data_IF_296225491079
#
_entry.id   IF_296225491079
#
_cell.length_a   1.000
_cell.length_b   1.000
_cell.length_c   1.000
_cell.angle_alpha   90.00
_cell.angle_beta   90.00
_cell.angle_gamma   90.00
#
_symmetry.space_group_name_H-M   'P 1'
#
loop_
_entity.id
_entity.type
_entity.pdbx_description
1 polymer ?
#
# COMPACT_ATOMS: atom_id res chain seq x y z
N UNK A 1 2.67 0.92 -8.88
CA UNK A 1 1.08 1.25 -9.43
C UNK A 1 1.02 2.57 -10.06
N UNK A 2 0.54 2.52 -11.16
CA UNK A 2 0.33 3.63 -11.62
C UNK A 2 -1.68 4.47 -11.03
N UNK A 3 -1.43 5.78 -11.26
CA UNK A 3 -2.49 6.30 -10.27
C UNK A 3 -3.72 5.99 -11.26
N UNK A 4 -3.92 5.90 -12.23
CA UNK A 4 -5.16 5.38 -12.84
C UNK A 4 -5.60 3.56 -12.11
N UNK A 5 -4.68 3.08 -12.33
CA UNK A 5 -4.42 2.01 -11.07
C UNK A 5 -4.74 1.55 -10.04
N UNK A 6 -4.45 2.65 -8.90
CA UNK A 6 -4.37 3.09 -7.49
C UNK A 6 -6.20 3.18 -7.93
N UNK A 7 -6.39 4.33 -8.22
CA UNK A 7 -7.88 5.01 -8.58
C UNK A 7 -8.61 4.35 -8.43
N UNK A 8 -8.82 2.91 -9.49
CA UNK A 8 -9.60 1.80 -9.89
C UNK A 8 -9.46 0.76 -8.80
N UNK A 9 -8.51 0.47 -7.84
CA UNK A 9 -8.27 -0.65 -7.24
C UNK A 9 -9.03 -0.63 -5.98
N UNK A 10 -10.08 -1.30 -5.89
CA UNK A 10 -10.89 -1.59 -4.67
C UNK A 10 -10.19 -1.98 -3.52
N UNK A 11 -9.41 -1.17 -2.49
CA UNK A 11 -8.59 -1.57 -1.38
C UNK A 11 -9.51 -2.14 -0.58
N UNK A 12 -9.17 -3.83 0.41
CA UNK A 12 -9.95 -3.73 0.73
C UNK A 12 -8.90 -4.82 2.36
N UNK A 13 -9.42 -4.54 3.56
CA UNK A 13 -8.45 -5.23 4.31
C UNK A 13 -8.01 -6.58 4.68
N UNK A 14 -6.53 -6.71 4.60
CA UNK A 14 -6.18 -8.19 4.21
C UNK A 14 -5.40 -7.95 3.14
N UNK A 15 -5.15 -6.40 2.46
CA UNK A 15 -4.60 -6.69 1.27
C UNK A 15 -2.87 -6.88 1.38
N UNK A 16 -2.41 -6.95 0.51
CA UNK A 16 -0.45 -7.37 0.41
C UNK A 16 -0.16 -6.27 -0.42
N UNK A 17 0.95 -5.41 -0.20
CA UNK A 17 1.90 -4.81 -1.43
C UNK A 17 3.29 -5.21 -1.28
N UNK A 18 3.84 -4.90 -2.28
CA UNK A 18 5.48 -4.95 -2.34
C UNK A 18 6.26 -3.60 -2.82
N UNK A 19 6.74 -3.45 -2.23
CA UNK A 19 7.59 -2.02 -1.85
C UNK A 19 9.03 -2.53 -1.71
N UNK A 20 9.67 -1.77 -2.50
CA UNK A 20 11.28 -2.20 -2.47
C UNK A 20 12.23 -3.77 -2.52
N UNK A 21 10.92 -4.84 -3.17
CA UNK A 21 11.34 -5.91 -3.21
C UNK A 21 10.86 -7.18 -1.88
N UNK A 22 10.41 -5.93 -1.09
CA UNK A 22 9.72 -6.96 0.39
C UNK A 22 8.22 -6.86 0.26
N UNK A 23 7.30 -7.74 0.76
CA UNK A 23 5.92 -7.88 1.16
C UNK A 23 5.54 -7.05 2.26
N UNK A 24 4.34 -6.45 2.34
CA UNK A 24 3.89 -5.99 3.67
C UNK A 24 2.49 -5.71 3.20
N UNK A 25 1.65 -5.67 4.63
CA UNK A 25 0.65 -5.76 4.71
C UNK A 25 0.11 -4.21 4.53
N UNK A 26 -0.76 -3.66 3.99
CA UNK A 26 -1.56 -2.80 3.40
C UNK A 26 -2.33 -2.25 4.39
N UNK A 27 -1.82 -1.01 5.50
CA UNK A 27 -2.56 -0.48 6.68
C UNK A 27 -3.89 0.69 6.19
N UNK A 28 -3.27 1.27 5.53
CA UNK A 28 -3.93 2.30 5.32
C UNK A 28 -3.93 2.50 3.59
N UNK A 29 -4.61 4.01 3.42
CA UNK A 29 -4.21 4.46 2.01
C UNK A 29 -5.20 6.07 1.57
N UNK A 30 -4.20 6.76 1.13
CA UNK A 30 -4.35 7.94 0.99
C UNK A 30 -5.32 8.21 -0.50
N UNK A 31 -5.98 8.65 -1.06
CA UNK A 31 -6.62 8.73 -1.91
C UNK A 31 -6.47 10.13 -2.68
N UNK A 32 -6.18 11.24 -1.63
CA UNK A 32 -5.90 12.66 -2.32
C UNK A 32 -4.12 13.18 -2.77
N UNK A 33 -3.39 12.18 -1.79
CA UNK A 33 -1.89 12.49 -1.88
C UNK A 33 -1.49 11.12 -2.66
N UNK A 34 -2.25 10.23 -3.23
CA UNK A 34 -2.11 8.91 -3.15
C UNK A 34 -0.83 8.09 -2.87
N UNK A 35 -0.94 8.10 -1.77
CA UNK A 35 -0.38 6.87 -1.04
C UNK A 35 -0.77 5.81 -0.40
N UNK A 36 0.26 5.19 0.05
CA UNK A 36 -0.33 3.57 0.70
C UNK A 36 0.37 3.89 1.80
N UNK A 37 -0.19 3.42 3.08
CA UNK A 37 0.63 3.06 4.49
C UNK A 37 0.49 1.06 4.13
N UNK A 38 1.98 1.46 4.59
CA UNK A 38 2.58 -0.28 4.67
C UNK A 38 2.75 -0.34 6.07
N UNK A 39 3.01 -1.97 6.67
CA UNK A 39 3.60 -1.98 7.94
C UNK A 39 4.81 -2.68 7.49
N UNK A 40 5.94 -2.15 8.18
CA UNK A 40 7.49 -2.21 7.62
C UNK A 40 7.62 -3.20 8.63
N UNK A 41 7.34 -2.59 10.02
CA UNK A 41 8.15 -3.02 11.25
C UNK A 41 7.78 -4.14 12.16
N UNK A 42 6.35 -4.34 11.68
CA UNK A 42 5.17 -5.28 12.17
C UNK A 42 4.79 -5.26 13.52
N UNK A 43 3.39 -5.61 14.14
CA UNK A 43 3.08 -5.09 15.40
C UNK A 43 1.83 -4.16 15.69
N UNK A 44 2.14 -3.29 14.01
CA UNK A 44 1.05 -2.10 14.06
C UNK A 44 1.35 -1.40 14.86
N UNK A 45 2.77 -0.86 14.97
CA UNK A 45 3.25 0.24 15.95
C UNK A 45 3.45 1.67 14.89
N UNK A 46 4.12 1.18 13.45
CA UNK A 46 4.09 2.66 12.54
C UNK A 46 4.37 2.14 10.97
N UNK A 47 2.78 2.57 10.34
CA UNK A 47 2.88 2.77 8.94
C UNK A 47 3.68 3.66 8.37
N UNK A 48 4.11 3.39 7.38
CA UNK A 48 5.59 4.06 6.49
C UNK A 48 4.43 4.40 5.19
N UNK A 49 4.39 5.79 5.15
CA UNK A 49 3.50 6.39 4.07
C UNK A 49 4.59 6.06 2.44
N UNK A 50 4.54 5.18 1.50
CA UNK A 50 4.69 4.90 0.08
C UNK A 50 4.16 5.80 -0.78
N UNK A 51 4.62 6.45 -1.88
CA UNK A 51 4.10 6.77 -3.01
C UNK A 51 3.20 5.95 -3.66
N UNK A 52 1.87 5.22 -4.45
CA UNK A 52 1.30 4.28 -5.34
C UNK A 52 2.12 3.97 -5.87
N UNK A 53 3.14 4.81 -6.99
CA UNK A 53 3.64 4.11 -8.07
C UNK A 53 4.87 3.47 -7.87
N UNK A 54 5.10 3.43 -6.41
CA UNK A 54 6.29 2.54 -6.02
C UNK A 54 6.00 1.37 -5.27
N UNK A 55 4.77 1.35 -5.38
CA UNK A 55 4.10 -0.09 -4.47
C UNK A 55 3.68 -0.68 -5.58
N UNK A 56 3.22 -2.06 -5.50
CA UNK A 56 2.44 -3.38 -6.34
C UNK A 56 1.80 -3.91 -5.74
N UNK A 57 0.59 -4.10 -5.51
CA UNK A 57 -0.39 -4.78 -5.02
C UNK A 57 -0.19 -6.43 -5.77
N UNK A 58 -0.02 -7.34 -4.61
CA UNK A 58 -0.09 -8.63 -4.90
C UNK A 58 -0.91 -9.42 -4.17
N UNK A 59 -1.99 -9.53 -3.19
CA UNK A 59 -3.02 -9.88 -2.93
C UNK A 59 -4.10 -9.18 -2.73
N UNK A 60 -5.16 -8.63 -3.28
CA UNK A 60 -6.28 -8.38 -3.45
C UNK A 60 -7.84 -9.17 -3.07
#
# INVERSE_FOLDING_TARGET
MTIEKFDNTGFTGGMRVRYDGGEYDLVSVDFQEKLIAIDEFGEGHDATWKRCENVEVIFA
#
